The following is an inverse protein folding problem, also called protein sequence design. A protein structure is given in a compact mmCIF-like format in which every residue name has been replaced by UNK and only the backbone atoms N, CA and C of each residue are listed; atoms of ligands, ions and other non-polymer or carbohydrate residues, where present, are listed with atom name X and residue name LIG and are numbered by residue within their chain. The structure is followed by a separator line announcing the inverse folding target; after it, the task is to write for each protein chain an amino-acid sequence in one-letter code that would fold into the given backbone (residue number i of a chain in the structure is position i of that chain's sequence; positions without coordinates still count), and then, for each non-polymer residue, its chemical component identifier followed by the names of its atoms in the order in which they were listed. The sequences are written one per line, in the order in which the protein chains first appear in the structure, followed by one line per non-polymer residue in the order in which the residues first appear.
data_IF_083222569691
#
_entry.id   IF_083222569691
#
_cell.length_a   1.000
_cell.length_b   1.000
_cell.length_c   1.000
_cell.angle_alpha   90.00
_cell.angle_beta   90.00
_cell.angle_gamma   90.00
#
_symmetry.space_group_name_H-M   'P 1'
#
loop_
_entity.id
_entity.type
_entity.pdbx_description
1 polymer ?
#
# COMPACT_ATOMS: atom_id res chain seq x y z
N UNK A 1 12.43 -22.25 -11.37
CA UNK A 1 11.51 -20.94 -11.44
C UNK A 1 11.35 -20.10 -9.76
N UNK A 2 11.49 -18.81 -10.37
CA UNK A 2 11.77 -18.25 -8.55
C UNK A 2 10.06 -17.72 -8.41
N UNK A 3 9.81 -17.85 -7.34
CA UNK A 3 8.11 -17.41 -6.99
C UNK A 3 8.66 -16.25 -6.47
N UNK A 4 8.01 -14.52 -7.07
CA UNK A 4 7.94 -13.58 -6.79
C UNK A 4 6.43 -13.17 -6.06
N UNK A 5 6.54 -12.59 -5.08
CA UNK A 5 5.18 -11.90 -5.03
C UNK A 5 5.49 -10.56 -4.48
N UNK A 6 4.24 -9.66 -4.72
CA UNK A 6 4.11 -8.26 -4.90
C UNK A 6 3.12 -8.07 -3.61
N UNK A 7 3.38 -7.49 -2.83
CA UNK A 7 2.57 -6.94 -1.56
C UNK A 7 1.70 -5.50 -2.16
N UNK A 8 0.31 -5.87 -1.93
CA UNK A 8 -0.44 -4.81 -2.20
C UNK A 8 -1.35 -4.21 -0.76
N UNK A 9 -1.81 -2.83 -0.96
CA UNK A 9 -2.99 -2.36 0.84
C UNK A 9 -3.36 -1.22 -0.02
N UNK A 10 -3.22 -0.95 -1.19
CA UNK A 10 -3.98 0.22 -1.85
C UNK A 10 -4.75 -0.19 -3.24
N UNK A 11 -4.05 1.28 -3.50
CA UNK A 11 -4.91 1.26 -5.61
C UNK A 11 -4.26 -0.13 -6.01
N UNK A 12 -2.98 -0.69 -5.56
CA UNK A 12 -2.89 -2.50 -6.41
C UNK A 12 -3.63 -2.90 -6.54
N UNK A 13 -4.60 -3.58 -5.83
CA UNK A 13 -5.54 -4.23 -5.59
C UNK A 13 -6.76 -3.80 -6.50
N UNK A 14 -7.05 -2.65 -6.38
CA UNK A 14 -8.19 -2.48 -7.27
C UNK A 14 -8.11 -1.62 -8.75
N UNK A 15 -6.38 -1.22 -8.93
CA UNK A 15 -5.76 -0.71 -9.96
C UNK A 15 -4.81 -1.18 -10.37
N UNK A 16 -4.47 -2.25 -10.90
CA UNK A 16 -3.15 -3.18 -11.16
C UNK A 16 -2.27 -2.45 -12.35
N UNK A 17 -3.55 -1.57 -13.38
CA UNK A 17 -3.05 -0.98 -14.67
C UNK A 17 -2.02 -2.60 -15.27
N UNK A 18 -1.00 -2.37 -16.11
CA UNK A 18 -0.14 -3.34 -16.54
C UNK A 18 0.77 -3.70 -15.73
N UNK A 19 0.69 -3.97 -14.33
CA UNK A 19 1.44 -5.12 -13.35
C UNK A 19 1.46 -6.27 -13.65
N UNK A 20 2.22 -7.04 -13.73
CA UNK A 20 2.17 -8.62 -14.58
C UNK A 20 1.94 -9.21 -13.20
N UNK A 21 1.01 -9.79 -13.01
CA UNK A 21 0.35 -10.23 -11.69
C UNK A 21 -0.61 -11.60 -12.38
N UNK A 22 -0.20 -13.14 -11.73
CA UNK A 22 -1.40 -13.93 -11.60
C UNK A 22 -3.10 -13.88 -11.16
N UNK A 23 -3.49 -12.71 -11.73
CA UNK A 23 -5.00 -11.98 -11.60
C UNK A 23 -5.35 -12.26 -10.48
N UNK A 24 -4.94 -12.60 -9.43
CA UNK A 24 -5.30 -13.03 -8.08
C UNK A 24 -4.64 -12.15 -6.90
N UNK A 25 -5.64 -11.71 -5.60
CA UNK A 25 -4.47 -11.04 -4.33
C UNK A 25 -5.68 -11.76 -3.77
N UNK A 26 -4.28 -12.63 -2.81
CA UNK A 26 -4.34 -13.47 -1.70
C UNK A 26 -4.51 -12.25 -0.30
N UNK A 27 -5.84 -12.86 0.52
CA UNK A 27 -5.90 -11.89 2.07
C UNK A 27 -4.72 -12.16 2.73
N UNK A 28 -3.86 -13.57 2.85
CA UNK A 28 -3.55 -14.09 4.22
C UNK A 28 -2.23 -13.58 3.94
N UNK A 29 -1.62 -12.06 3.09
CA UNK A 29 -0.09 -11.58 3.53
C UNK A 29 0.47 -11.26 4.92
N UNK A 30 1.24 -11.02 4.82
CA UNK A 30 1.86 -10.27 6.28
C UNK A 30 1.66 -9.38 6.66
N UNK A 31 1.59 -8.98 7.91
CA UNK A 31 1.58 -8.11 8.81
C UNK A 31 2.36 -6.90 8.23
N UNK A 32 2.07 -5.47 8.08
CA UNK A 32 2.35 -4.25 7.43
C UNK A 32 1.98 -2.95 8.63
N UNK A 33 2.48 -2.41 8.72
CA UNK A 33 2.29 -1.23 9.22
C UNK A 33 2.04 0.42 8.41
N UNK A 34 0.66 0.07 7.74
CA UNK A 34 0.44 1.12 7.15
C UNK A 34 -0.67 2.40 7.22
N UNK A 35 -0.31 3.59 6.61
CA UNK A 35 -1.67 4.46 7.40
C UNK A 35 -1.21 5.64 5.85
N UNK A 36 -2.71 6.41 5.87
CA UNK A 36 -3.19 7.13 5.54
C UNK A 36 -2.51 8.72 5.75
N UNK A 37 -1.25 8.57 4.74
CA UNK A 37 -0.20 9.35 5.53
C UNK A 37 0.87 10.01 4.14
N UNK A 38 0.55 9.92 2.80
CA UNK A 38 0.85 10.49 1.43
C UNK A 38 0.02 10.89 0.48
N UNK A 39 0.03 12.10 0.91
CA UNK A 39 -0.73 13.01 -0.29
C UNK A 39 -0.05 12.66 -1.76
N UNK A 40 -1.06 12.48 -2.94
CA UNK A 40 -0.70 12.84 -4.32
C UNK A 40 -0.75 13.81 -4.99
N UNK A 41 -0.28 13.67 -6.19
CA UNK A 41 -0.69 14.96 -6.80
C UNK A 41 -2.05 15.60 -7.55
N UNK A 42 -2.92 14.61 -7.35
CA UNK A 42 -4.12 14.61 -7.74
C UNK A 42 -5.34 14.94 -6.51
N UNK A 43 -4.48 14.75 -5.02
CA UNK A 43 -5.06 15.66 -4.29
C UNK A 43 -5.51 14.26 -2.74
N UNK A 44 -5.45 12.98 -3.17
CA UNK A 44 -6.01 11.94 -3.35
C UNK A 44 -5.17 11.38 -1.13
N UNK A 45 -5.34 11.13 -0.71
CA UNK A 45 -4.45 10.33 0.58
C UNK A 45 -4.12 9.27 0.10
N UNK A 46 -3.32 8.31 0.36
CA UNK A 46 -2.84 7.52 0.53
C UNK A 46 -2.20 6.53 0.86
N UNK A 47 -2.34 5.47 1.05
CA UNK A 47 -1.65 4.30 2.19
C UNK A 47 -0.01 4.37 2.26
N UNK A 48 0.71 4.38 3.01
CA UNK A 48 2.38 4.07 3.05
C UNK A 48 2.62 3.86 4.46
N UNK A 49 3.75 3.32 4.22
CA UNK A 49 4.27 2.21 5.48
C UNK A 49 4.65 3.37 6.71
N UNK A 50 4.21 3.20 7.82
CA UNK A 50 4.25 4.24 8.74
C UNK A 50 4.15 3.70 10.13
N UNK A 51 5.67 3.25 10.67
CA UNK A 51 6.25 2.12 11.63
C UNK A 51 5.73 2.21 13.09
N UNK A 52 4.91 3.56 13.41
CA UNK A 52 4.26 3.91 14.39
C UNK A 52 2.81 3.05 14.69
N UNK A 53 2.12 2.58 13.65
CA UNK A 53 0.64 2.25 13.62
C UNK A 53 0.63 0.86 14.15
N UNK A 54 -0.88 0.15 14.52
CA UNK A 54 -1.01 -1.24 14.68
C UNK A 54 -0.62 -1.63 13.15
N UNK A 55 -0.12 -2.96 12.81
CA UNK A 55 -0.02 -3.61 11.61
C UNK A 55 -0.94 -3.66 11.56
N UNK A 56 -1.73 -4.48 10.06
CA UNK A 56 -2.78 -5.16 9.49
C UNK A 56 -2.12 -6.00 8.04
N UNK A 57 -2.94 -6.44 7.97
CA UNK A 57 -2.90 -8.05 7.01
C UNK A 57 -3.10 -7.07 5.89
N UNK A 58 -1.84 -7.34 4.90
CA UNK A 58 -1.33 -6.99 3.97
C UNK A 58 -2.20 -8.10 2.94
N UNK A 59 -2.31 -7.58 1.48
CA UNK A 59 -3.08 -8.35 -0.05
C UNK A 59 -1.93 -9.07 -0.70
N UNK A 60 -1.46 -10.03 -1.54
CA UNK A 60 -0.47 -10.03 -1.97
C UNK A 60 -0.34 -10.70 -3.43
N UNK A 61 0.08 -10.62 -4.25
CA UNK A 61 -0.05 -11.39 -5.92
C UNK A 61 0.85 -11.97 -5.96
N UNK A 62 1.44 -13.35 -7.03
CA UNK A 62 2.17 -13.19 -7.96
C UNK A 62 2.62 -12.79 -9.02
N UNK A 63 3.80 -12.74 -9.05
CA UNK A 63 4.31 -11.86 -10.61
C UNK A 63 4.53 -12.92 -11.63
N UNK A 64 3.94 -12.68 -12.76
CA UNK A 64 3.96 -13.37 -13.83
C UNK A 64 5.54 -13.07 -14.94
N UNK A 65 6.55 -13.36 -13.79
CA UNK A 65 7.93 -13.31 -14.31
C UNK A 65 8.68 -13.93 -12.88
N UNK A 66 9.89 -14.51 -13.66
CA UNK A 66 11.16 -14.74 -12.32
C UNK A 66 12.14 -14.46 -11.99
N UNK A 67 12.17 -12.57 -12.73
CA UNK A 67 13.15 -12.02 -12.61
C UNK A 67 12.52 -11.19 -11.52
N UNK A 68 13.79 -10.56 -10.32
CA UNK A 68 13.78 -9.89 -9.18
C UNK A 68 13.35 -8.31 -9.97
N UNK A 69 14.16 -7.82 -10.60
CA UNK A 69 15.29 -6.74 -11.39
C UNK A 69 14.27 -6.49 -11.97
N UNK A 70 13.32 -6.88 -13.15
CA UNK A 70 12.36 -6.56 -13.47
C UNK A 70 11.18 -6.70 -13.28
N UNK A 71 10.58 -7.40 -11.36
CA UNK A 71 9.30 -7.78 -11.41
C UNK A 71 9.39 -6.18 -10.42
N UNK A 72 10.79 -5.51 -9.98
CA UNK A 72 11.12 -4.15 -9.10
C UNK A 72 10.47 -2.86 -10.38
N UNK A 73 11.08 -3.22 -11.23
CA UNK A 73 11.26 -2.21 -12.54
C UNK A 73 9.26 -2.18 -12.89
N UNK A 74 9.12 -3.20 -13.04
CA UNK A 74 7.58 -3.25 -13.19
C UNK A 74 6.64 -2.65 -12.06
N UNK A 75 6.55 -2.45 -11.04
CA UNK A 75 6.39 -2.54 -9.81
C UNK A 75 6.91 -0.95 -9.62
N UNK A 76 7.74 -0.15 -10.13
CA UNK A 76 8.16 1.13 -10.26
C UNK A 76 7.56 1.74 -11.49
N UNK A 77 7.03 1.32 -13.09
CA UNK A 77 6.55 1.77 -13.30
C UNK A 77 4.96 2.25 -13.15
N UNK A 78 4.63 1.14 -12.59
CA UNK A 78 2.98 1.27 -12.27
C UNK A 78 3.05 1.92 -11.33
N UNK A 79 4.12 2.33 -10.33
CA UNK A 79 3.44 3.39 -9.42
C UNK A 79 3.98 4.48 -9.50
N UNK A 80 4.79 4.94 -10.77
CA UNK A 80 5.10 6.14 -11.47
C UNK A 80 5.99 6.88 -10.16
N UNK A 81 7.00 5.68 -9.71
CA UNK A 81 8.27 6.33 -9.29
C UNK A 81 9.53 6.42 -9.38
N UNK A 82 9.69 7.68 -9.61
CA UNK A 82 11.10 8.56 -10.16
C UNK A 82 12.21 7.55 -9.23
N UNK A 83 12.34 7.33 -8.21
CA UNK A 83 13.59 6.69 -7.25
C UNK A 83 13.26 5.20 -7.16
N UNK A 84 14.06 4.65 -7.92
CA UNK A 84 14.00 3.34 -7.34
C UNK A 84 13.71 2.73 -5.99
N UNK A 85 14.59 3.59 -5.04
CA UNK A 85 14.41 3.26 -3.88
C UNK A 85 13.01 3.10 -3.05
N UNK A 86 12.29 3.69 -3.79
CA UNK A 86 10.69 3.73 -3.46
C UNK A 86 10.22 2.17 -3.63
N UNK A 87 10.85 1.33 -3.93
CA UNK A 87 10.56 -0.13 -4.25
C UNK A 87 11.00 -0.70 -3.61
N UNK A 88 10.51 -1.65 -2.49
CA UNK A 88 11.25 -2.54 -1.40
C UNK A 88 11.20 -3.52 -2.09
N UNK A 89 12.63 -4.36 -1.58
CA UNK A 89 12.36 -5.75 -2.16
C UNK A 89 13.11 -6.71 -0.71
N UNK A 90 12.77 -7.71 -0.89
CA UNK A 90 13.31 -9.15 0.07
C UNK A 90 13.52 -10.23 -0.45
N UNK A 91 14.81 -11.21 -0.61
CA UNK A 91 14.71 -12.27 -0.73
C UNK A 91 15.23 -13.58 -0.01
N UNK A 92 14.88 -14.60 -0.19
CA UNK A 92 15.52 -15.80 0.76
C UNK A 92 16.94 -15.69 1.27
N UNK A 93 16.84 -16.10 2.49
CA UNK A 93 18.20 -15.92 3.14
C UNK A 93 18.37 -14.55 3.28
N UNK A 94 17.98 -13.58 3.12
CA UNK A 94 18.34 -11.95 3.85
C UNK A 94 17.46 -11.96 4.90
N UNK A 95 17.97 -11.21 6.06
CA UNK A 95 17.03 -10.52 7.12
C UNK A 95 15.85 -10.02 6.89
N UNK A 96 14.87 -10.20 7.46
CA UNK A 96 13.31 -9.64 7.49
C UNK A 96 13.65 -7.91 7.88
N UNK A 97 12.99 -7.03 6.35
CA UNK A 97 12.67 -5.63 6.47
C UNK A 97 12.25 -5.36 8.17
N UNK A 98 12.92 -4.82 8.77
CA UNK A 98 12.38 -3.90 9.55
C UNK A 98 11.50 -3.74 10.42
N UNK A 99 10.59 -2.93 9.25
CA UNK A 99 9.12 -2.69 8.92
C UNK A 99 8.11 -3.61 8.83
N UNK A 100 9.06 -5.28 9.01
CA UNK A 100 7.89 -5.98 8.35
C UNK A 100 8.81 -7.53 8.64
N UNK A 101 8.45 -7.13 9.82
CA UNK A 101 9.84 -8.62 10.62
C UNK A 101 8.78 -9.61 10.56
N UNK A 102 7.91 -10.31 10.25
CA UNK A 102 7.05 -11.18 9.85
C UNK A 102 7.29 -12.12 8.42
N UNK A 103 7.89 -11.18 7.70
CA UNK A 103 7.85 -11.29 6.10
C UNK A 103 8.50 -12.41 5.50
N UNK A 104 9.83 -13.26 6.68
CA UNK A 104 10.73 -13.76 6.28
C UNK A 104 9.92 -15.41 6.24
N UNK A 105 9.34 -15.71 7.73
CA UNK A 105 8.47 -16.76 7.86
C UNK A 105 7.37 -16.91 6.73
N UNK A 106 6.23 -15.61 6.54
CA UNK A 106 5.55 -15.35 5.94
C UNK A 106 5.79 -16.10 4.47
N UNK A 107 6.77 -15.71 4.27
CA UNK A 107 7.47 -15.79 2.37
C UNK A 107 8.07 -17.61 2.81
N UNK A 108 8.89 -18.34 3.57
CA UNK A 108 8.91 -19.68 3.53
C UNK A 108 7.73 -20.60 3.40
N UNK A 109 6.77 -20.26 4.74
CA UNK A 109 5.27 -21.00 4.41
C UNK A 109 4.83 -21.11 2.99
N UNK A 110 4.83 -20.48 2.06
CA UNK A 110 4.33 -20.33 1.08
C UNK A 110 5.30 -20.47 -0.41
N UNK A 111 6.09 -20.68 0.18
CA UNK A 111 7.48 -21.34 -0.81
C UNK A 111 7.34 -19.79 -1.71
N UNK A 112 7.58 -18.78 -1.33
CA UNK A 112 7.92 -17.54 -1.74
C UNK A 112 9.38 -16.99 -1.72
N UNK A 113 10.21 -16.78 -2.81
CA UNK A 113 11.61 -16.82 -3.23
C UNK A 113 11.92 -15.46 -2.84
N UNK A 114 11.42 -14.35 -3.57
CA UNK A 114 11.33 -12.88 -2.96
C UNK A 114 9.93 -12.26 -3.30
N UNK A 115 10.27 -11.04 -2.66
CA UNK A 115 8.70 -10.08 -2.48
C UNK A 115 9.32 -8.94 -2.46
N UNK A 116 8.22 -8.01 -3.27
CA UNK A 116 8.40 -6.29 -3.79
C UNK A 116 7.43 -6.09 -3.35
N UNK A 117 6.97 -4.51 -2.53
CA UNK A 117 6.22 -3.55 -2.32
C UNK A 117 6.23 -2.33 -2.83
N UNK A 118 5.62 -1.38 -2.99
CA UNK A 118 5.67 0.01 -2.52
C UNK A 118 6.23 0.49 -1.27
N UNK A 119 7.30 1.34 -1.32
CA UNK A 119 7.93 2.31 -0.34
C UNK A 119 7.76 3.57 -0.58
N UNK A 120 6.94 4.17 -1.02
CA UNK A 120 6.82 5.67 -1.49
C UNK A 120 6.92 6.24 0.50
N UNK A 121 7.29 6.96 0.57
CA UNK A 121 7.77 7.69 1.64
C UNK A 121 6.46 8.72 1.83
N UNK A 122 5.63 9.12 3.28
CA UNK A 122 4.84 9.94 3.62
C UNK A 122 5.35 11.51 3.44
N UNK A 123 4.59 12.57 2.86
CA UNK A 123 5.20 13.76 2.68
C UNK A 123 4.23 14.93 2.76
N UNK A 124 3.52 15.17 4.72
CA UNK A 124 2.58 15.74 4.33
C UNK A 124 3.52 16.78 5.17
N UNK A 125 3.49 17.98 4.55
CA UNK A 125 4.25 19.12 4.58
C UNK A 125 4.40 20.01 6.37
N UNK A 126 3.05 19.53 6.90
CA UNK A 126 3.09 20.29 8.07
C UNK A 126 3.09 18.98 9.08
N UNK A 127 3.59 17.65 8.83
CA UNK A 127 3.94 16.60 9.59
C UNK A 127 5.14 16.28 10.17
N UNK A 128 5.11 16.02 10.92
CA UNK A 128 6.44 15.34 11.40
C UNK A 128 7.42 14.03 10.96
N UNK A 129 8.22 14.73 10.52
CA UNK A 129 8.94 13.95 8.76
C UNK A 129 7.84 13.55 8.09
N UNK A 130 6.99 14.61 7.84
CA UNK A 130 6.01 13.99 6.35
C UNK A 130 5.01 13.59 6.90
N UNK A 131 5.01 12.82 8.51
CA UNK A 131 3.50 12.22 9.02
C UNK A 131 2.86 12.91 9.66
N UNK A 132 1.39 13.13 8.91
CA UNK A 132 0.40 13.67 9.46
C UNK A 132 -0.29 13.20 10.92
N UNK A 133 -0.61 13.72 11.98
CA UNK A 133 -1.89 13.55 12.51
C UNK A 133 -2.83 12.83 11.80
N UNK A 134 -4.25 12.41 12.49
CA UNK A 134 -5.00 12.39 12.37
C UNK A 134 -6.23 13.55 11.73
N UNK A 135 -6.34 14.11 12.42
CA UNK A 135 -6.64 15.45 12.58
C UNK A 135 -6.24 16.37 11.32
N UNK A 136 -4.87 16.39 11.04
CA UNK A 136 -4.61 16.90 9.77
C UNK A 136 -5.41 16.31 8.33
N UNK A 137 -5.18 14.86 8.46
CA UNK A 137 -5.50 14.41 7.46
C UNK A 137 -6.97 14.83 7.12
N UNK A 138 -7.49 14.91 8.36
CA UNK A 138 -9.34 14.94 8.55
C UNK A 138 -9.58 16.67 8.08
N UNK A 139 -8.57 17.68 8.56
CA UNK A 139 -8.72 18.82 8.19
C UNK A 139 -8.51 19.16 6.78
N UNK A 140 -7.63 18.46 5.65
CA UNK A 140 -7.06 18.22 4.72
C UNK A 140 -8.31 17.72 3.65
N UNK A 141 -8.96 16.68 4.36
CA UNK A 141 -10.26 16.27 3.25
C UNK A 141 -11.47 16.45 3.40
N UNK A 142 -11.64 17.85 4.36
CA UNK A 142 -12.46 18.53 4.35
C UNK A 142 -12.87 19.54 3.32
N UNK A 143 -11.31 20.21 3.31
CA UNK A 143 -11.18 21.37 2.15
C UNK A 143 -11.00 20.95 0.94
N UNK A 144 -11.45 19.46 0.85
CA UNK A 144 -10.92 19.51 -0.60
C UNK A 144 -12.12 20.05 -1.26
N UNK A 145 -12.45 20.07 -2.44
CA UNK A 145 -13.58 20.25 -3.22
C UNK A 145 -13.71 19.86 -4.96
N UNK A 146 -14.54 19.76 -5.30
CA UNK A 146 -14.30 19.52 -6.91
C UNK A 146 -13.76 18.07 -6.99
N UNK A 147 -12.99 18.16 -8.46
CA UNK A 147 -12.44 16.44 -8.67
C UNK A 147 -11.48 15.97 -8.00
N UNK A 148 -10.20 16.97 -6.71
CA UNK A 148 -9.73 16.42 -6.21
C UNK A 148 -10.29 15.63 -4.81
N UNK A 149 -11.50 15.94 -4.23
CA UNK A 149 -12.10 15.46 -3.17
C UNK A 149 -12.93 14.07 -3.86
N UNK A 150 -13.48 14.17 -4.85
CA UNK A 150 -13.84 13.17 -5.63
C UNK A 150 -12.88 11.98 -5.74
N UNK A 151 -11.93 12.20 -6.48
CA UNK A 151 -10.90 11.18 -6.42
C UNK A 151 -10.13 10.65 -4.61
N UNK A 152 -10.41 11.38 -3.77
CA UNK A 152 -10.00 11.34 -2.66
C UNK A 152 -11.04 10.18 -1.74
N UNK A 153 -11.82 10.58 -2.20
CA UNK A 153 -13.13 9.70 -1.25
C UNK A 153 -13.30 8.48 -2.51
N UNK A 154 -12.93 8.41 -3.66
CA UNK A 154 -13.17 7.14 -4.50
C UNK A 154 -11.96 6.33 -3.66
N UNK A 155 -10.48 6.82 -3.49
CA UNK A 155 -9.59 6.27 -3.15
C UNK A 155 -9.70 5.07 -1.86
N UNK A 156 -10.16 6.29 -0.84
CA UNK A 156 -10.47 5.93 0.63
C UNK A 156 -11.55 4.65 0.44
N UNK A 157 -12.64 4.62 -0.32
CA UNK A 157 -13.77 3.88 -0.46
C UNK A 157 -13.38 2.62 -1.14
N UNK A 158 -12.29 2.50 -2.14
CA UNK A 158 -11.82 1.48 -2.64
C UNK A 158 -10.76 0.90 -1.70
N UNK A 159 -10.53 1.41 -1.24
CA UNK A 159 -8.60 0.86 0.17
C UNK A 159 -9.26 -0.81 0.32
N UNK A 160 -8.85 -1.88 0.49
CA UNK A 160 -9.73 -3.04 0.70
C UNK A 160 -9.51 -3.16 2.03
N UNK A 161 -11.14 -3.92 1.92
CA UNK A 161 -11.66 -3.79 3.62
C UNK A 161 -11.20 -3.87 4.62
N UNK A 162 -10.06 -5.07 4.55
CA UNK A 162 -8.98 -5.73 5.38
C UNK A 162 -7.78 -4.44 5.91
N UNK A 163 -7.61 -3.27 4.85
CA UNK A 163 -6.52 -2.16 5.35
C UNK A 163 -7.61 -1.71 6.21
N UNK A 164 -7.88 -2.08 7.59
CA UNK A 164 -8.52 -1.38 8.32
C UNK A 164 -7.48 -0.42 9.50
N UNK A 165 -7.53 0.86 9.04
CA UNK A 165 -6.55 1.47 9.89
C UNK A 165 -7.18 2.36 10.88
N UNK A 166 -6.48 2.93 11.73
CA UNK A 166 -6.41 4.18 12.36
C UNK A 166 -7.27 5.23 11.94
N UNK A 167 -6.56 5.57 11.11
CA UNK A 167 -7.51 6.69 10.57
C UNK A 167 -8.48 6.63 8.81
N UNK A 168 -8.49 5.71 8.75
CA UNK A 168 -9.73 4.48 8.24
C UNK A 168 -10.83 5.27 8.77
N UNK A 169 -11.43 4.28 10.15
CA UNK A 169 -11.71 4.24 11.45
C UNK A 169 -12.56 5.92 11.28
N UNK A 170 -11.38 6.64 11.32
CA UNK A 170 -11.88 8.30 11.60
C UNK A 170 -12.59 8.69 10.16
N UNK A 171 -11.53 8.73 9.46
CA UNK A 171 -12.22 9.23 8.00
C UNK A 171 -14.12 8.88 8.06
N UNK A 172 -13.95 7.64 7.81
CA UNK A 172 -15.33 6.75 7.95
C UNK A 172 -16.25 7.54 8.83
N UNK A 173 -16.19 7.46 10.16
CA UNK A 173 -16.81 8.35 10.71
C UNK A 173 -17.41 9.59 10.85
N UNK A 174 -16.00 10.12 10.28
CA UNK A 174 -16.63 11.97 10.18
C UNK A 174 -16.92 12.11 8.59
N UNK A 175 -16.77 11.59 7.58
CA UNK A 175 -16.79 11.73 6.39
C UNK A 175 -17.66 10.99 5.68
N UNK A 176 -18.32 9.68 6.65
CA UNK A 176 -18.72 9.33 5.25
C UNK A 176 -18.56 8.47 4.42
N UNK A 177 -17.83 8.23 3.98
CA UNK A 177 -16.51 7.68 3.13
C UNK A 177 -16.41 5.98 3.42
N UNK A 178 -17.42 5.54 3.20
CA UNK A 178 -17.86 4.28 3.81
C UNK A 178 -17.22 3.00 2.71
N UNK A 179 -16.61 2.11 2.52
CA UNK A 179 -16.09 1.19 1.98
C UNK A 179 -17.40 0.53 0.87
N UNK A 180 -17.01 0.57 -0.69
CA UNK A 180 -17.81 0.33 -1.51
C UNK A 180 -18.19 -1.57 -1.83
N UNK A 181 -19.02 -2.13 -1.95
CA UNK A 181 -18.85 -3.32 -2.10
C UNK A 181 -18.67 -3.00 -3.92
N UNK A 182 -17.23 -3.69 -3.68
CA UNK A 182 -16.90 -4.12 -4.98
C UNK A 182 -15.64 -5.10 -5.22
N UNK A 183 -14.79 -5.33 -4.14
CA UNK A 183 -13.63 -5.77 -4.20
C UNK A 183 -13.66 -7.32 -3.51
N UNK A 184 -14.05 -8.47 -4.02
CA UNK A 184 -13.95 -9.67 -2.90
C UNK A 184 -12.81 -10.47 -4.36
#
# INVERSE_FOLDING_TARGET
MTNIACLGWGSLIWDPRNLPIQRYWFNDGPLIPVEFARKSDDGRITLVISPAVRPVRALWALMDGDSLEEAKKQLQQREGAKNPEHIGNWSRGRPPPEKIPELNEWALARNIDSVIWTKLPPNFKDGDNGKPRVEDVLRYLRELTGTARDAAEQYIRRAPRQIDTAYRRRIEAELQWLPTAGDK
#
